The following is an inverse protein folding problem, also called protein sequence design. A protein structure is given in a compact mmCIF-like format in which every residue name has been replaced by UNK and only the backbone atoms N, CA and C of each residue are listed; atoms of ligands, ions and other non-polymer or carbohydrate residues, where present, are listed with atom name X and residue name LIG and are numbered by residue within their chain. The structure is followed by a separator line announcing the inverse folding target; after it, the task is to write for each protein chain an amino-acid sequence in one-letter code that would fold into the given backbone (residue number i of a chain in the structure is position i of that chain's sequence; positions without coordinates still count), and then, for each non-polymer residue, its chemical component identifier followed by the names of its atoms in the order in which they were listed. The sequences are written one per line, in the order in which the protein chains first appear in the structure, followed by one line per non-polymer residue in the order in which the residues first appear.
data_IF_881547036018
#
_entry.id   IF_881547036018
#
_cell.length_a   1.000
_cell.length_b   1.000
_cell.length_c   1.000
_cell.angle_alpha   90.00
_cell.angle_beta   90.00
_cell.angle_gamma   90.00
#
_symmetry.space_group_name_H-M   'P 1'
#
loop_
_entity.id
_entity.type
_entity.pdbx_description
1 polymer ?
#
# COMPACT_ATOMS: atom_id res chain seq x y z
N UNK A 1 12.32 -3.41 -12.04
CA UNK A 1 12.04 -3.88 -10.75
C UNK A 1 11.01 -2.76 -10.20
N UNK A 2 10.52 -2.37 -11.09
CA UNK A 2 9.20 -1.08 -11.19
C UNK A 2 7.81 -1.03 -10.90
N UNK A 3 7.08 -2.50 -10.76
CA UNK A 3 5.70 -2.46 -10.76
C UNK A 3 4.77 -3.17 -9.46
N UNK A 4 5.18 -3.99 -8.84
CA UNK A 4 4.85 -3.99 -7.57
C UNK A 4 4.81 -3.31 -6.69
N UNK A 5 5.23 -2.29 -5.97
CA UNK A 5 5.06 -1.16 -5.22
C UNK A 5 3.99 -0.42 -5.51
N UNK A 6 4.48 0.13 -6.66
CA UNK A 6 3.49 1.32 -7.58
C UNK A 6 2.12 1.24 -7.99
N UNK A 7 1.62 -0.70 -8.35
CA UNK A 7 0.38 -1.17 -8.03
C UNK A 7 -0.41 -1.10 -6.68
N UNK A 8 0.47 -1.19 -5.58
CA UNK A 8 -0.22 -0.98 -4.70
C UNK A 8 -0.47 0.26 -4.20
N UNK A 9 0.39 1.39 -4.34
CA UNK A 9 0.28 2.81 -4.32
C UNK A 9 -0.93 3.34 -5.39
N UNK A 10 -0.92 2.66 -6.24
CA UNK A 10 -2.64 3.52 -7.39
C UNK A 10 -3.47 3.10 -6.64
N UNK A 11 -3.61 1.30 -6.25
CA UNK A 11 -5.10 0.98 -5.43
C UNK A 11 -5.32 1.56 -4.28
N UNK A 12 -4.39 2.14 -3.39
CA UNK A 12 -4.47 3.17 -2.01
C UNK A 12 -5.11 4.15 -2.15
N UNK A 13 -4.11 4.88 -3.69
CA UNK A 13 -5.54 6.21 -3.52
C UNK A 13 -6.44 6.48 -4.18
N UNK A 14 -7.13 5.14 -5.12
CA UNK A 14 -8.52 4.57 -5.87
C UNK A 14 -9.08 4.69 -4.91
N UNK A 15 -9.02 3.78 -3.73
CA UNK A 15 -9.63 3.93 -2.58
C UNK A 15 -10.14 4.99 -1.73
N UNK A 16 -8.88 5.42 -1.21
CA UNK A 16 -9.29 6.63 -1.00
C UNK A 16 -9.94 7.62 -1.72
N UNK A 17 -9.74 7.91 -3.09
CA UNK A 17 -10.88 8.49 -4.27
C UNK A 17 -12.66 8.23 -3.67
N UNK A 18 -12.71 6.65 -3.63
CA UNK A 18 -13.87 6.66 -3.79
C UNK A 18 -14.66 6.56 -2.29
N UNK A 19 -13.61 6.44 -0.94
CA UNK A 19 -14.14 6.60 -0.04
C UNK A 19 -14.65 8.25 0.48
N UNK A 20 -14.21 8.90 -0.42
CA UNK A 20 -14.95 10.50 -0.10
C UNK A 20 -16.31 10.79 -0.37
N UNK A 21 -16.77 9.56 -1.25
CA UNK A 21 -18.28 9.86 -1.07
C UNK A 21 -18.40 8.77 -0.61
N UNK A 22 -18.29 7.87 0.01
CA UNK A 22 -19.06 7.08 1.40
C UNK A 22 -20.05 7.55 2.47
N UNK A 23 -20.91 7.44 2.82
CA UNK A 23 -21.39 7.76 4.13
C UNK A 23 -21.46 7.39 4.96
N UNK A 24 -21.45 5.80 5.27
CA UNK A 24 -21.13 5.20 6.18
C UNK A 24 -19.33 4.86 6.73
N UNK A 25 -19.52 5.92 8.34
CA UNK A 25 -18.29 6.45 8.39
C UNK A 25 -17.73 5.09 9.42
N UNK A 26 -18.31 4.26 9.94
CA UNK A 26 -17.47 3.25 10.40
C UNK A 26 -17.28 2.07 9.38
N UNK A 27 -17.72 1.73 7.96
CA UNK A 27 -17.32 1.53 6.90
C UNK A 27 -15.88 2.16 5.93
N UNK A 28 -16.10 3.50 6.79
CA UNK A 28 -14.52 4.56 5.58
C UNK A 28 -13.68 4.33 6.62
N UNK A 29 -13.61 4.47 8.06
CA UNK A 29 -12.66 4.54 8.74
C UNK A 29 -11.74 2.57 8.81
N UNK A 30 -12.56 1.69 8.79
CA UNK A 30 -12.04 0.32 8.36
C UNK A 30 -11.42 -0.10 7.27
N UNK A 31 -12.05 0.60 6.20
CA UNK A 31 -11.61 0.32 5.03
C UNK A 31 -9.83 1.33 5.25
N UNK A 32 -10.04 2.71 5.28
CA UNK A 32 -9.11 3.73 5.27
C UNK A 32 -8.02 2.92 5.93
N UNK A 33 -8.35 2.33 7.09
CA UNK A 33 -7.03 1.29 8.14
C UNK A 33 -6.70 0.71 7.09
N UNK A 34 -7.92 -0.44 6.59
CA UNK A 34 -7.07 -1.78 6.54
C UNK A 34 -6.14 -1.44 4.71
N UNK A 35 -6.25 -0.32 4.07
CA UNK A 35 -5.70 -0.02 2.99
C UNK A 35 -4.94 0.76 3.41
N UNK A 36 -4.58 1.63 4.17
CA UNK A 36 -3.11 2.22 4.62
C UNK A 36 -2.15 0.81 5.53
N UNK A 37 -2.80 -0.43 6.00
CA UNK A 37 -2.07 -1.53 6.21
C UNK A 37 -1.48 -2.04 5.31
N UNK A 38 -2.13 -2.52 4.65
CA UNK A 38 -1.58 -2.87 3.34
C UNK A 38 -0.40 -2.07 2.15
N UNK A 39 -0.58 -0.74 2.46
CA UNK A 39 0.41 -0.12 1.98
C UNK A 39 1.75 0.05 2.49
N UNK A 40 1.40 0.18 3.64
CA UNK A 40 2.80 -0.10 4.68
C UNK A 40 3.27 -1.30 4.30
N UNK A 41 2.62 -2.80 4.55
CA UNK A 41 3.43 -3.77 4.22
C UNK A 41 3.79 -4.06 3.09
N UNK A 42 3.40 -3.19 1.70
CA UNK A 42 3.63 -3.46 0.40
C UNK A 42 5.35 -2.75 0.17
N UNK A 43 5.20 -1.46 1.16
CA UNK A 43 6.16 -0.73 1.03
C UNK A 43 7.69 -1.38 2.40
N UNK A 44 7.31 -1.98 2.93
CA UNK A 44 8.19 -2.90 4.44
C UNK A 44 8.76 -4.11 3.13
N UNK A 45 7.92 -4.74 3.09
CA UNK A 45 8.25 -6.05 1.54
C UNK A 45 9.66 -5.40 0.43
N UNK A 46 8.83 -4.19 -0.03
CA UNK A 46 9.63 -3.73 -0.88
C UNK A 46 11.20 -3.76 -0.86
N UNK A 47 11.07 -2.64 0.66
CA UNK A 47 12.35 -2.60 1.21
C UNK A 47 12.99 -3.74 1.57
N UNK A 48 12.98 -4.82 2.53
CA UNK A 48 13.52 -6.32 2.62
C UNK A 48 13.61 -6.62 1.00
N UNK A 49 13.10 -6.87 0.22
CA UNK A 49 13.37 -7.44 -1.03
C UNK A 49 14.82 -6.68 -1.55
N UNK A 50 14.57 -5.37 -1.42
CA UNK A 50 15.42 -4.73 -2.33
C UNK A 50 16.93 -4.13 -1.09
N UNK A 51 16.96 -4.57 -0.45
CA UNK A 51 18.06 -4.16 0.91
C UNK A 51 18.75 -5.80 0.80
N UNK A 52 17.60 -6.99 0.22
CA UNK A 52 18.66 -8.32 0.50
C UNK A 52 19.34 -8.65 -0.99
N UNK A 53 18.71 -7.87 -1.77
CA UNK A 53 19.31 -7.99 -3.47
C UNK A 53 20.96 -6.76 -3.24
N UNK A 54 21.04 -6.40 -2.33
CA UNK A 54 21.86 -5.04 -2.53
C UNK A 54 22.94 -5.88 -1.72
N UNK A 55 22.82 -6.38 -0.68
CA UNK A 55 23.93 -7.70 0.55
C UNK A 55 24.32 -8.63 -0.61
N UNK A 56 23.67 -9.16 -1.46
CA UNK A 56 24.14 -9.85 -2.44
C UNK A 56 25.02 -9.94 -3.80
N UNK A 57 25.04 -8.55 -3.41
CA UNK A 57 26.07 -8.15 -4.78
C UNK A 57 27.19 -7.66 -4.28
N UNK A 58 27.73 -7.82 -3.14
CA UNK A 58 28.69 -7.59 -1.99
C UNK A 58 29.29 -9.15 -1.96
#
# INVERSE_FOLDING_TARGET
MESLPTGVFGAYFNVLINLKDVTDDVFKEKTHHRISSLLQEAKTQAALVLGSLEARKE
#
